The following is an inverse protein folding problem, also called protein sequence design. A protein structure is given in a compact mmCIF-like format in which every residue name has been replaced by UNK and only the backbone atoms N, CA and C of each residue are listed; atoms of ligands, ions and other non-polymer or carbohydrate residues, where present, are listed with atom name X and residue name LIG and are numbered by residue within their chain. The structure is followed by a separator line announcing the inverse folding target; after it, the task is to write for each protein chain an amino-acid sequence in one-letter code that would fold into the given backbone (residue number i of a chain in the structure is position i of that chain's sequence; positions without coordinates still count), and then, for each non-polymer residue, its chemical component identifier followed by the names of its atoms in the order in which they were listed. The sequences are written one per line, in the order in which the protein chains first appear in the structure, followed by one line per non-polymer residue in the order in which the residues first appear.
data_IF_965809556598
#
_entry.id   IF_965809556598
#
_cell.length_a   1.000
_cell.length_b   1.000
_cell.length_c   1.000
_cell.angle_alpha   90.00
_cell.angle_beta   90.00
_cell.angle_gamma   90.00
#
_symmetry.space_group_name_H-M   'P 1'
#
loop_
_entity.id
_entity.type
_entity.pdbx_description
1 polymer ?
#
# COMPACT_ATOMS: atom_id res chain seq x y z
N UNK A 1 -17.74 5.78 -3.37
CA UNK A 1 -18.53 6.63 -3.25
C UNK A 1 -19.13 6.58 -1.35
N UNK A 2 -19.36 4.74 -0.92
CA UNK A 2 -20.21 4.70 -0.29
C UNK A 2 -19.51 4.97 1.58
N UNK A 3 -18.23 4.39 1.08
CA UNK A 3 -16.66 4.76 2.11
C UNK A 3 -16.57 6.30 2.54
N UNK A 4 -16.17 6.59 1.20
CA UNK A 4 -16.26 8.23 1.63
C UNK A 4 -17.51 8.99 2.26
N UNK A 5 -18.13 8.64 1.71
CA UNK A 5 -20.20 9.08 2.75
C UNK A 5 -19.54 8.71 4.13
N UNK A 6 -19.44 7.23 4.35
CA UNK A 6 -19.48 7.07 5.87
C UNK A 6 -18.51 7.67 6.28
N UNK A 7 -16.90 7.29 6.11
CA UNK A 7 -15.97 8.15 6.79
C UNK A 7 -16.26 9.71 6.92
N UNK A 8 -16.87 10.52 5.96
CA UNK A 8 -17.34 11.83 6.38
C UNK A 8 -18.53 12.16 7.52
N UNK A 9 -19.18 11.26 7.51
CA UNK A 9 -19.93 11.36 8.33
C UNK A 9 -19.67 10.55 10.20
N UNK A 10 -18.79 9.32 10.07
CA UNK A 10 -18.27 9.04 10.97
C UNK A 10 -17.42 10.20 11.54
N UNK A 11 -15.95 10.77 10.87
CA UNK A 11 -15.35 11.76 11.57
C UNK A 11 -16.00 13.04 11.65
N UNK A 12 -17.07 13.52 11.75
CA UNK A 12 -18.11 14.78 11.90
C UNK A 12 -18.86 14.18 13.12
N UNK A 13 -18.54 12.80 13.62
CA UNK A 13 -19.40 12.56 14.52
C UNK A 13 -20.93 12.16 14.15
N UNK A 14 -21.49 11.99 13.09
CA UNK A 14 -23.16 12.36 12.75
C UNK A 14 -23.37 10.86 12.98
N UNK A 15 -22.14 9.84 12.90
CA UNK A 15 -22.34 8.17 12.78
C UNK A 15 -21.64 7.66 13.74
N UNK A 16 -21.87 7.29 14.50
CA UNK A 16 -21.46 6.49 15.74
C UNK A 16 -20.82 5.43 15.41
N UNK A 17 -20.32 4.73 15.68
CA UNK A 17 -19.61 2.83 15.54
C UNK A 17 -19.91 2.16 16.67
N UNK A 18 -20.92 1.29 16.63
CA UNK A 18 -21.02 0.29 18.19
C UNK A 18 -19.74 -0.02 18.22
N UNK A 19 -19.81 -0.15 19.97
CA UNK A 19 -18.96 0.10 20.51
C UNK A 19 -17.51 -1.42 20.04
N UNK A 20 -18.37 -2.90 19.65
CA UNK A 20 -17.72 -3.84 18.96
C UNK A 20 -16.68 -3.66 17.44
N UNK A 21 -17.45 -2.73 17.07
CA UNK A 21 -17.21 -1.84 15.33
C UNK A 21 -16.24 -0.86 15.95
N UNK A 22 -16.31 -0.13 17.10
CA UNK A 22 -14.94 0.97 17.47
C UNK A 22 -14.01 0.27 18.18
N UNK A 23 -13.46 -1.05 18.47
CA UNK A 23 -12.51 -1.85 18.97
C UNK A 23 -11.59 -2.60 18.13
N UNK A 24 -12.41 -2.21 17.05
CA UNK A 24 -11.37 -2.84 15.65
C UNK A 24 -10.54 -2.24 14.80
N UNK A 25 -10.80 -0.96 15.14
CA UNK A 25 -10.29 0.73 15.10
C UNK A 25 -9.02 0.56 15.77
N UNK A 26 -7.84 0.87 15.41
CA UNK A 26 -6.73 1.37 15.78
C UNK A 26 -7.12 2.89 16.35
N UNK A 27 -6.17 2.82 17.57
CA UNK A 27 -6.92 4.17 18.60
C UNK A 27 -6.44 5.79 17.80
N UNK A 28 -5.68 5.48 16.32
CA UNK A 28 -4.98 6.61 15.30
C UNK A 28 -6.25 6.73 14.43
N UNK A 29 -7.32 5.69 14.42
CA UNK A 29 -8.00 5.37 13.37
C UNK A 29 -9.19 6.26 13.96
N UNK A 30 -9.38 6.37 15.30
CA UNK A 30 -10.87 7.08 15.87
C UNK A 30 -10.80 8.06 15.13
N UNK A 31 -9.81 9.06 14.83
CA UNK A 31 -9.81 9.96 14.68
C UNK A 31 -9.48 10.69 13.32
N UNK A 32 -9.22 9.41 12.40
CA UNK A 32 -8.78 9.81 11.11
C UNK A 32 -9.40 8.65 10.38
N UNK A 33 -9.77 9.09 8.78
CA UNK A 33 -9.91 8.16 7.78
C UNK A 33 -9.25 6.99 8.20
N UNK A 34 -10.12 5.15 8.24
CA UNK A 34 -9.36 4.67 8.20
C UNK A 34 -8.56 3.60 7.23
N UNK A 35 -7.54 2.58 7.55
CA UNK A 35 -6.84 1.69 6.79
C UNK A 35 -7.89 1.37 5.31
N UNK A 36 -8.94 1.43 5.80
CA UNK A 36 -10.21 0.72 4.55
C UNK A 36 -10.61 1.55 3.39
N UNK A 37 -10.54 3.55 3.64
CA UNK A 37 -10.55 4.20 3.30
C UNK A 37 -9.53 4.21 2.20
N UNK A 38 -8.29 4.15 3.08
CA UNK A 38 -7.09 4.73 1.97
C UNK A 38 -6.90 3.60 1.00
N UNK A 39 -6.97 2.13 1.47
CA UNK A 39 -7.22 0.84 0.61
C UNK A 39 -7.86 1.00 -0.65
N UNK A 40 -9.40 1.38 -0.40
CA UNK A 40 -9.93 1.51 -1.63
C UNK A 40 -9.59 2.73 -2.74
N UNK A 41 -9.10 3.96 -2.04
CA UNK A 41 -8.48 4.94 -2.75
C UNK A 41 -7.13 4.80 -3.24
N UNK A 42 -6.50 3.96 -2.67
CA UNK A 42 -4.87 3.50 -3.42
C UNK A 42 -5.52 2.49 -4.66
N UNK A 43 -6.01 1.41 -4.74
CA UNK A 43 -6.68 0.78 -5.54
C UNK A 43 -7.00 1.16 -6.42
N UNK A 44 -7.84 2.42 -6.17
CA UNK A 44 -9.00 2.49 -7.02
C UNK A 44 -8.14 3.98 -7.96
N UNK A 45 -7.70 4.25 -7.62
CA UNK A 45 -6.72 5.48 -8.43
C UNK A 45 -5.30 4.64 -8.78
N UNK A 46 -4.95 3.70 -8.31
CA UNK A 46 -3.74 2.48 -9.02
C UNK A 46 -4.29 2.48 -10.22
N UNK A 47 -6.15 1.89 -10.55
CA UNK A 47 -6.00 1.34 -12.18
C UNK A 47 -6.72 2.47 -12.44
N UNK A 48 -6.97 3.68 -12.15
CA UNK A 48 -7.60 4.47 -12.92
C UNK A 48 -6.40 5.39 -13.32
N UNK A 49 -5.36 5.64 -13.06
CA UNK A 49 -3.68 6.47 -13.52
C UNK A 49 -3.21 5.51 -13.52
N UNK A 50 -3.02 4.02 -13.34
CA UNK A 50 -1.40 3.73 -14.69
C UNK A 50 -2.55 2.46 -15.00
N UNK A 51 -1.74 1.33 -16.36
CA UNK A 51 -2.16 0.60 -16.97
C UNK A 51 -2.13 -0.71 -16.15
N UNK A 52 -2.88 -1.75 -16.62
CA UNK A 52 -4.01 -2.98 -15.83
C UNK A 52 -2.41 -3.56 -14.69
N UNK A 53 -1.16 -3.54 -15.86
CA UNK A 53 -0.21 -4.14 -14.94
C UNK A 53 0.28 -4.20 -13.76
N UNK A 54 0.61 -2.45 -14.29
CA UNK A 54 1.38 -1.47 -13.25
C UNK A 54 0.18 -1.46 -12.04
N UNK A 55 -1.03 -1.55 -11.94
CA UNK A 55 -1.65 -1.12 -11.18
C UNK A 55 -2.23 -2.39 -10.63
N UNK A 56 -1.92 -3.14 -11.12
CA UNK A 56 -1.99 -4.90 -10.58
C UNK A 56 -0.55 -5.29 -9.70
N UNK A 57 0.73 -5.10 -10.41
CA UNK A 57 1.56 -5.10 -9.29
C UNK A 57 2.25 -4.47 -8.18
N UNK A 58 1.47 -3.09 -7.76
CA UNK A 58 0.75 -2.12 -6.78
C UNK A 58 -0.27 -3.14 -6.15
N UNK A 59 -1.15 -3.23 -6.02
CA UNK A 59 -2.08 -4.24 -5.70
C UNK A 59 -1.56 -5.77 -5.05
N UNK A 60 -0.78 -6.30 -5.98
CA UNK A 60 0.75 -7.60 -5.02
C UNK A 60 1.04 -7.17 -3.72
N UNK A 61 2.35 -6.16 -3.97
CA UNK A 61 2.89 -5.38 -2.73
C UNK A 61 1.88 -4.96 -1.82
N UNK A 62 0.97 -4.50 -2.24
CA UNK A 62 -0.06 -4.30 -0.83
C UNK A 62 -0.52 -5.46 -0.07
N UNK A 63 -1.31 -6.22 -1.09
CA UNK A 63 -2.09 -7.27 -0.56
C UNK A 63 -1.01 -8.39 0.14
N UNK A 64 -0.02 -8.81 -0.59
CA UNK A 64 1.41 -9.70 0.52
C UNK A 64 2.13 -9.05 0.92
N UNK A 65 2.28 -7.69 1.36
CA UNK A 65 3.19 -7.06 2.07
C UNK A 65 3.52 -6.88 3.18
N UNK A 66 2.04 -6.72 3.48
CA UNK A 66 1.40 -6.48 5.43
C UNK A 66 1.58 -7.97 5.65
N UNK A 67 1.27 -8.85 4.86
CA UNK A 67 1.17 -10.32 5.27
C UNK A 67 1.79 -11.32 5.88
N UNK A 68 3.18 -10.63 5.07
CA UNK A 68 4.18 -11.67 4.91
C UNK A 68 5.20 -10.77 5.94
N UNK A 69 5.58 -9.94 5.90
CA UNK A 69 6.26 -8.69 7.08
C UNK A 69 5.78 -9.01 7.89
N UNK A 70 4.43 -8.96 8.43
CA UNK A 70 3.68 -8.61 9.88
C UNK A 70 4.23 -10.48 10.79
N UNK A 71 4.64 -11.43 9.98
CA UNK A 71 4.74 -12.66 10.40
C UNK A 71 6.44 -11.91 11.13
N UNK A 72 6.75 -11.28 11.12
CA UNK A 72 8.45 -11.67 11.52
C UNK A 72 8.46 -10.32 12.67
N UNK A 73 7.09 -9.59 12.92
CA UNK A 73 7.51 -8.49 14.01
C UNK A 73 8.12 -7.27 13.48
N UNK A 74 7.88 -5.74 14.04
CA UNK A 74 8.41 -5.00 13.88
C UNK A 74 9.87 -5.03 13.78
N UNK A 75 10.48 -4.29 13.11
CA UNK A 75 12.24 -4.76 13.54
C UNK A 75 12.96 -4.99 12.01
N UNK A 76 14.24 -5.60 12.02
CA UNK A 76 15.29 -5.86 10.52
C UNK A 76 14.61 -6.55 9.63
N UNK A 77 13.47 -7.68 10.32
CA UNK A 77 13.55 -8.74 9.71
C UNK A 77 11.91 -8.63 8.97
N UNK A 78 10.93 -7.69 9.47
CA UNK A 78 10.30 -7.25 8.68
C UNK A 78 10.15 -6.38 7.70
N UNK A 79 11.16 -5.53 8.10
CA UNK A 79 11.92 -4.42 6.50
C UNK A 79 12.60 -5.64 5.33
N UNK A 80 13.22 -6.45 5.70
CA UNK A 80 14.07 -7.55 4.83
C UNK A 80 13.18 -8.22 4.10
N UNK A 81 12.16 -8.86 4.82
CA UNK A 81 10.97 -9.93 4.39
C UNK A 81 10.04 -8.63 3.09
N UNK A 82 9.62 -7.39 3.72
CA UNK A 82 8.91 -6.79 2.58
C UNK A 82 9.58 -6.23 1.80
N UNK A 83 11.22 -5.96 1.84
CA UNK A 83 11.97 -5.92 0.53
C UNK A 83 11.97 -7.14 -0.39
N UNK A 84 12.08 -8.25 0.05
CA UNK A 84 12.06 -9.38 -0.71
C UNK A 84 11.23 -9.90 -1.82
N UNK A 85 9.70 -9.34 -0.54
CA UNK A 85 8.59 -9.78 -1.54
C UNK A 85 8.28 -8.65 -2.12
N UNK A 86 8.62 -7.39 -2.07
CA UNK A 86 8.69 -6.22 -3.50
C UNK A 86 9.37 -6.90 -4.24
N UNK A 87 10.34 -6.77 -4.04
CA UNK A 87 11.79 -7.28 -4.88
C UNK A 87 11.22 -8.53 -6.06
N UNK A 88 10.68 -10.01 -5.39
CA UNK A 88 9.87 -10.88 -5.76
C UNK A 88 8.79 -10.43 -6.55
N UNK A 89 7.78 -9.70 -6.65
CA UNK A 89 6.39 -9.08 -7.17
C UNK A 89 7.08 -8.45 -8.51
N UNK A 90 8.05 -7.53 -8.16
CA UNK A 90 8.77 -6.25 -9.50
C UNK A 90 9.10 -7.57 -10.42
N UNK A 91 10.17 -8.62 -10.07
CA UNK A 91 10.24 -10.04 -10.76
C UNK A 91 9.59 -10.45 -11.67
N UNK A 92 8.58 -10.88 -10.74
CA UNK A 92 7.18 -11.98 -10.94
C UNK A 92 6.48 -10.65 -12.95
N UNK A 93 6.40 -9.59 -12.40
CA UNK A 93 5.80 -8.92 -13.32
C UNK A 93 7.02 -8.42 -14.87
N UNK A 94 8.12 -9.26 -14.51
CA UNK A 94 8.55 -9.22 -15.79
C UNK A 94 9.58 -7.56 -15.51
N UNK A 95 10.18 -6.90 -14.51
CA UNK A 95 11.22 -6.07 -14.56
C UNK A 95 12.68 -7.15 -14.56
N UNK A 96 13.47 -6.74 -15.47
CA UNK A 96 14.74 -7.51 -14.95
C UNK A 96 15.39 -7.54 -13.43
N UNK A 97 16.30 -8.17 -13.25
CA UNK A 97 17.03 -8.46 -12.20
C UNK A 97 18.04 -7.35 -12.21
N UNK A 98 18.62 -6.32 -11.70
CA UNK A 98 19.17 -5.37 -11.79
C UNK A 98 19.01 -4.05 -10.54
N UNK A 99 19.83 -3.49 -10.56
CA UNK A 99 20.24 -1.97 -9.73
C UNK A 99 19.35 -1.66 -9.78
N UNK A 100 18.53 -0.66 -10.82
CA UNK A 100 17.47 -0.03 -11.01
C UNK A 100 15.83 -0.85 -10.16
N UNK A 101 16.09 -1.94 -10.14
CA UNK A 101 14.55 -2.73 -9.64
C UNK A 101 15.43 -2.76 -7.97
N UNK A 102 16.47 -3.46 -7.48
CA UNK A 102 16.83 -3.14 -6.40
C UNK A 102 16.64 -1.52 -5.75
N UNK A 103 17.15 -1.06 -6.69
CA UNK A 103 16.77 0.51 -5.94
C UNK A 103 15.16 0.75 -5.85
N UNK A 104 14.29 0.32 -6.82
CA UNK A 104 12.46 0.60 -6.14
C UNK A 104 12.44 -0.31 -5.04
N UNK A 105 12.49 -1.60 -5.34
CA UNK A 105 12.23 -2.71 -3.86
C UNK A 105 12.59 -1.95 -2.67
N UNK A 106 14.36 -1.13 -2.56
CA UNK A 106 14.41 -0.45 -1.57
C UNK A 106 13.84 0.85 -1.12
N UNK A 107 13.37 1.31 -2.09
CA UNK A 107 12.49 2.45 -1.91
C UNK A 107 10.72 2.52 -1.38
N UNK A 108 10.30 1.34 -2.39
CA UNK A 108 9.20 0.53 -1.71
C UNK A 108 8.82 -0.10 -0.13
N UNK A 109 10.34 -0.49 0.24
CA UNK A 109 10.49 -0.49 2.03
C UNK A 109 10.81 0.62 2.82
N UNK A 110 10.99 1.63 2.10
CA UNK A 110 11.75 2.91 3.34
C UNK A 110 9.76 3.61 2.80
N UNK A 111 9.27 3.83 2.04
CA UNK A 111 8.32 3.76 1.39
C UNK A 111 6.92 3.01 2.96
N UNK A 112 7.00 1.92 3.19
CA UNK A 112 6.37 1.15 4.19
C UNK A 112 6.62 1.60 5.35
N UNK A 113 7.83 1.79 5.61
CA UNK A 113 8.33 2.52 7.41
C UNK A 113 7.73 3.89 7.31
N UNK A 114 7.31 4.65 6.75
CA UNK A 114 6.69 6.09 6.70
C UNK A 114 5.57 5.89 7.06
N UNK A 115 5.20 7.08 8.33
CA UNK A 115 3.92 6.82 9.10
C UNK A 115 3.09 7.60 8.12
N UNK A 116 3.37 8.16 6.90
CA UNK A 116 2.16 9.22 6.35
C UNK A 116 2.27 9.31 5.19
N UNK A 117 1.11 9.49 4.55
CA UNK A 117 -0.70 8.92 4.58
C UNK A 117 -0.66 7.75 5.24
N UNK A 118 -0.88 6.91 4.49
CA UNK A 118 -0.99 5.32 5.27
C UNK A 118 -0.32 4.99 4.00
N UNK A 119 0.14 3.08 4.32
CA UNK A 119 0.93 2.41 2.96
C UNK A 119 -0.50 2.05 2.54
N UNK A 120 -1.45 2.02 2.80
CA UNK A 120 -2.39 1.24 1.62
C UNK A 120 -3.14 2.39 0.63
N UNK A 121 -2.84 3.35 1.10
CA UNK A 121 -2.65 4.81 -0.05
C UNK A 121 -1.69 4.80 -1.18
N UNK A 122 -0.57 4.63 -0.23
CA UNK A 122 1.17 5.23 -1.12
C UNK A 122 1.68 4.01 -1.91
N UNK A 123 1.59 2.41 -1.06
CA UNK A 123 2.30 1.88 -1.68
C UNK A 123 1.70 1.00 -2.83
N UNK A 124 0.44 1.14 -3.57
CA UNK A 124 0.08 0.66 -4.42
C UNK A 124 0.33 1.91 -5.48
N UNK A 125 0.06 2.90 -5.26
CA UNK A 125 0.87 3.99 -6.18
C UNK A 125 1.82 4.25 -6.75
N UNK A 126 2.86 4.14 -5.36
CA UNK A 126 3.74 4.17 -5.69
C UNK A 126 4.99 3.27 -6.37
N UNK A 127 4.28 1.62 -5.86
CA UNK A 127 4.99 0.84 -7.40
C UNK A 127 4.37 0.60 -8.28
N UNK A 128 3.11 1.10 -8.54
CA UNK A 128 2.35 1.29 -9.94
C UNK A 128 3.51 2.37 -10.55
N UNK A 129 3.65 3.40 -9.85
CA UNK A 129 4.24 4.68 -11.05
C UNK A 129 6.07 4.16 -10.79
N UNK A 130 6.65 3.42 -9.61
CA UNK A 130 8.35 2.78 -10.37
C UNK A 130 8.00 1.87 -11.31
N UNK A 131 7.05 0.85 -11.35
CA UNK A 131 7.14 -0.02 -12.30
C UNK A 131 6.88 0.60 -13.70
N UNK A 132 6.03 1.63 -13.76
CA UNK A 132 5.78 2.55 -14.98
C UNK A 132 6.96 3.19 -15.41
N UNK A 133 7.77 4.04 -14.95
CA UNK A 133 9.09 4.64 -14.90
C UNK A 133 9.87 3.62 -15.50
N UNK A 134 10.32 2.80 -14.86
CA UNK A 134 11.20 1.12 -15.29
C UNK A 134 10.95 1.05 -16.49
N UNK A 135 9.57 0.73 -16.74
CA UNK A 135 9.29 -0.18 -17.78
C UNK A 135 9.62 1.11 -19.31
N UNK A 136 9.31 2.35 -18.86
CA UNK A 136 9.06 3.04 -20.03
C UNK A 136 10.91 3.63 -19.94
N UNK A 137 11.84 3.61 -19.79
CA UNK A 137 13.72 3.41 -19.65
C UNK A 137 14.30 2.15 -20.31
N UNK A 138 13.13 1.17 -20.35
CA UNK A 138 13.95 -0.22 -20.87
C UNK A 138 13.31 -0.21 -22.34
N UNK A 139 12.24 0.07 -22.91
CA UNK A 139 11.72 0.50 -24.36
C UNK A 139 12.69 1.09 -25.42
#
# INVERSE_FOLDING_TARGET
MAITLFEALRLRGRLRLPGRLSALLREGELRRPTGTFYYLWGVGLSFLLFPLREALCGLWVLALGDGISGLFGRGPLHHLAFFALSLGVLLSFGLPFGEKTLLLAGLLTLLEALPFPDDNLTLPLATALGVRILSSLSG
#
